data_IF_786588285083
#
_entry.id   IF_786588285083
#
_cell.length_a   1.000
_cell.length_b   1.000
_cell.length_c   1.000
_cell.angle_alpha   90.00
_cell.angle_beta   90.00
_cell.angle_gamma   90.00
#
_symmetry.space_group_name_H-M   'P 1'
#
loop_
_entity.id
_entity.type
_entity.pdbx_description
1 polymer ?
#
# COMPACT_ATOMS: atom_id res chain seq x y z
N UNK A 1 -14.60 -13.46 -4.27
CA UNK A 1 -13.23 -14.36 -4.12
C UNK A 1 -12.00 -13.96 -3.05
N UNK A 2 -12.31 -14.34 -2.06
CA UNK A 2 -11.15 -13.87 -0.72
C UNK A 2 -10.16 -14.96 -1.19
N UNK A 3 -9.61 -14.41 -1.68
CA UNK A 3 -7.60 -14.79 -1.96
C UNK A 3 -7.03 -14.29 -0.94
N UNK A 4 -6.78 -15.32 -0.03
CA UNK A 4 -6.91 -15.14 1.20
C UNK A 4 -4.74 -14.33 1.45
N UNK A 5 -4.33 -14.11 0.37
CA UNK A 5 -3.25 -13.33 0.22
C UNK A 5 -3.41 -12.07 -0.40
N UNK A 6 -4.94 -11.75 -0.63
CA UNK A 6 -5.18 -10.08 -1.18
C UNK A 6 -6.54 -9.79 0.13
N UNK A 7 -5.30 -8.37 0.95
CA UNK A 7 -6.78 -7.66 1.85
C UNK A 7 -6.95 -6.09 1.47
N UNK A 8 -8.10 -5.98 1.17
CA UNK A 8 -8.44 -4.46 1.04
C UNK A 8 -9.23 -4.13 2.46
N UNK A 9 -8.67 -3.04 2.82
CA UNK A 9 -9.03 -1.96 4.37
C UNK A 9 -9.56 -0.95 3.79
N UNK A 10 -11.01 -0.67 3.92
CA UNK A 10 -11.69 0.34 3.48
C UNK A 10 -12.19 1.39 5.09
N UNK A 11 -12.94 2.50 5.02
CA UNK A 11 -13.58 3.50 5.71
C UNK A 11 -14.85 3.51 4.94
N UNK A 12 -15.76 3.11 5.21
CA UNK A 12 -16.68 3.66 4.15
C UNK A 12 -16.72 3.04 2.52
N UNK A 13 -16.84 4.74 1.36
CA UNK A 13 -16.04 4.42 0.54
C UNK A 13 -14.37 4.76 0.19
N UNK A 14 -13.48 5.14 1.16
CA UNK A 14 -12.49 5.23 1.38
C UNK A 14 -11.30 4.48 1.42
N UNK A 15 -10.47 3.86 0.22
CA UNK A 15 -9.99 3.13 0.71
C UNK A 15 -8.38 3.15 0.97
N UNK A 16 -8.10 2.68 2.58
CA UNK A 16 -7.24 3.08 2.81
C UNK A 16 -5.70 2.34 2.86
N UNK A 17 -6.02 0.90 3.20
CA UNK A 17 -4.72 0.02 2.49
C UNK A 17 -5.36 -1.22 1.96
N UNK A 18 -4.07 -1.61 0.92
CA UNK A 18 -4.35 -3.00 0.21
C UNK A 18 -3.02 -3.58 0.56
N UNK A 19 -3.34 -4.99 1.03
CA UNK A 19 -1.89 -5.63 1.70
C UNK A 19 -2.03 -6.65 0.95
N UNK A 20 -0.97 -7.20 0.10
CA UNK A 20 -0.82 -8.27 -0.96
C UNK A 20 0.29 -9.08 -0.45
N UNK A 21 -0.16 -10.13 0.34
CA UNK A 21 0.70 -11.13 1.30
C UNK A 21 1.61 -11.91 -0.06
N UNK A 22 3.10 -12.16 0.91
CA UNK A 22 3.83 -12.68 -0.12
C UNK A 22 3.45 -14.11 -0.45
N UNK A 23 2.69 -14.83 -0.14
CA UNK A 23 2.61 -16.08 -1.09
C UNK A 23 1.16 -16.21 -2.20
N UNK A 24 0.89 -14.68 -2.51
CA UNK A 24 -0.06 -14.23 -3.98
C UNK A 24 1.26 -14.66 -5.12
N UNK A 25 -0.24 -15.83 -5.41
CA UNK A 25 0.74 -16.58 -6.85
C UNK A 25 -0.42 -16.95 -7.76
N UNK A 26 -1.31 -16.37 -7.97
CA UNK A 26 -2.28 -16.17 -9.24
C UNK A 26 -1.49 -15.83 -10.74
N UNK A 27 -1.68 -16.82 -11.31
CA UNK A 27 -0.93 -17.02 -12.81
C UNK A 27 -1.92 -15.59 -13.75
N UNK A 28 -1.16 -14.58 -14.26
CA UNK A 28 -1.50 -13.72 -15.00
C UNK A 28 -1.03 -12.26 -14.69
N UNK A 29 -1.62 -11.42 -15.06
CA UNK A 29 -1.31 -9.85 -14.75
C UNK A 29 -3.21 -9.36 -13.82
N UNK A 30 -2.78 -8.49 -12.35
CA UNK A 30 -3.55 -8.69 -11.72
C UNK A 30 -3.11 -7.31 -11.04
N UNK A 31 -4.39 -6.48 -11.65
CA UNK A 31 -4.34 -4.81 -11.32
C UNK A 31 -5.63 -4.73 -9.95
N UNK A 32 -4.51 -4.59 -8.69
CA UNK A 32 -5.21 -4.24 -7.87
C UNK A 32 -5.54 -3.16 -7.13
N UNK A 33 -5.04 -2.55 -7.84
CA UNK A 33 -5.78 -0.71 -7.57
C UNK A 33 -6.82 -0.42 -8.90
N UNK A 34 -8.20 0.07 -8.56
CA UNK A 34 -8.84 0.90 -9.54
C UNK A 34 -7.75 1.72 -10.85
N UNK A 35 -8.84 2.21 -11.66
CA UNK A 35 -8.26 2.75 -12.65
C UNK A 35 -7.97 4.39 -12.40
N UNK A 36 -8.67 5.04 -11.63
CA UNK A 36 -8.52 6.43 -11.29
C UNK A 36 -7.44 6.42 -10.03
N UNK A 37 -7.16 5.63 -9.80
CA UNK A 37 -5.89 5.82 -8.68
C UNK A 37 -4.58 6.51 -9.32
N UNK A 38 -3.79 7.37 -8.37
CA UNK A 38 -2.86 8.64 -8.84
C UNK A 38 -1.24 6.83 -9.15
N UNK A 39 -1.81 6.25 -8.48
CA UNK A 39 -1.14 5.33 -8.27
C UNK A 39 -1.77 3.90 -8.21
N UNK A 40 -0.71 2.41 -9.25
CA UNK A 40 -1.34 1.65 -10.19
C UNK A 40 -0.46 0.66 -9.35
N UNK A 41 -1.04 -0.24 -8.19
CA UNK A 41 -0.17 -1.53 -7.92
C UNK A 41 -1.23 -2.71 -8.96
N UNK A 42 -0.02 -3.51 -9.66
CA UNK A 42 -0.33 -4.56 -10.37
C UNK A 42 0.99 -5.83 -9.74
N UNK A 43 0.23 -6.92 -9.49
CA UNK A 43 1.11 -8.23 -9.61
C UNK A 43 1.00 -9.03 -10.76
N UNK A 44 2.09 -9.57 -11.15
CA UNK A 44 2.14 -10.50 -12.29
C UNK A 44 2.70 -11.92 -12.12
N UNK A 45 2.17 -12.83 -13.04
CA UNK A 45 3.21 -14.15 -12.48
C UNK A 45 3.28 -15.03 -14.11
N UNK A 46 4.05 -14.89 -14.63
CA UNK A 46 4.05 -15.54 -16.06
C UNK A 46 4.81 -16.93 -15.92
N UNK A 47 4.60 -17.91 -16.63
CA UNK A 47 5.26 -18.86 -16.86
C UNK A 47 6.43 -19.05 -17.79
N UNK A 48 7.45 -19.48 -17.47
CA UNK A 48 8.72 -19.50 -18.16
C UNK A 48 8.80 -19.49 -19.96
N UNK A 49 9.19 -18.42 -20.57
CA UNK A 49 9.61 -18.08 -21.86
C UNK A 49 8.26 -17.19 -22.20
N UNK A 50 7.38 -16.78 -21.58
CA UNK A 50 6.47 -15.62 -21.71
C UNK A 50 7.42 -14.48 -21.84
N UNK A 51 7.13 -13.98 -23.11
CA UNK A 51 8.19 -12.50 -23.48
C UNK A 51 6.39 -11.41 -23.60
N UNK A 52 7.03 -10.22 -23.03
CA UNK A 52 6.62 -9.25 -23.06
C UNK A 52 6.88 -7.90 -23.40
N UNK A 53 5.96 -7.30 -24.93
CA UNK A 53 6.62 -6.69 -26.07
C UNK A 53 7.22 -5.43 -25.07
N UNK A 54 8.23 -5.16 -26.01
CA UNK A 54 8.82 -4.23 -25.98
C UNK A 54 7.77 -2.94 -25.75
N UNK A 55 7.75 -1.77 -25.20
CA UNK A 55 7.01 -0.69 -25.34
C UNK A 55 7.37 0.61 -24.78
N UNK A 56 7.42 1.97 -24.40
CA UNK A 56 7.16 3.19 -24.02
C UNK A 56 5.73 3.35 -23.23
N UNK A 57 5.94 4.34 -22.49
CA UNK A 57 4.85 5.22 -21.58
C UNK A 57 4.33 6.14 -22.74
N UNK A 58 3.19 6.70 -23.21
CA UNK A 58 3.44 7.58 -23.31
C UNK A 58 3.14 8.81 -22.94
N UNK A 59 3.50 10.06 -23.11
CA UNK A 59 3.69 11.25 -22.15
C UNK A 59 1.95 11.37 -21.86
N UNK A 60 1.39 11.48 -20.55
CA UNK A 60 0.02 11.49 -20.15
C UNK A 60 0.44 12.43 -18.89
N UNK A 61 -0.57 13.58 -19.59
CA UNK A 61 -1.25 14.55 -18.06
C UNK A 61 -1.95 13.99 -16.72
N UNK A 62 -1.26 14.16 -15.68
CA UNK A 62 -2.27 13.51 -14.59
C UNK A 62 -2.12 14.25 -12.99
N UNK A 63 -3.01 14.58 -12.51
CA UNK A 63 -3.16 15.11 -11.25
C UNK A 63 -2.91 14.54 -10.11
N UNK A 64 -2.00 14.51 -9.33
CA UNK A 64 -1.71 14.08 -7.96
C UNK A 64 -2.22 15.14 -6.93
N UNK A 65 -3.38 14.82 -6.30
CA UNK A 65 -4.09 15.16 -5.11
C UNK A 65 -3.51 14.98 -3.59
N UNK A 66 -2.59 13.89 -3.59
CA UNK A 66 -2.20 12.57 -1.99
C UNK A 66 -0.76 12.30 -2.88
N UNK A 67 0.03 12.01 -1.60
CA UNK A 67 1.17 11.25 -1.85
C UNK A 67 0.06 9.81 -1.45
N UNK A 68 0.44 8.76 -1.67
CA UNK A 68 0.21 7.08 -1.81
C UNK A 68 1.85 6.53 -1.97
N UNK A 69 2.13 5.74 -1.02
CA UNK A 69 3.26 4.85 -0.60
C UNK A 69 2.91 3.13 -0.98
N UNK A 70 3.51 2.98 -1.88
CA UNK A 70 4.18 1.11 -1.29
C UNK A 70 4.95 0.93 -0.46
N UNK A 71 5.00 0.13 0.58
CA UNK A 71 5.92 -0.55 1.36
C UNK A 71 6.23 -2.04 0.62
N UNK A 72 7.46 -2.30 0.42
CA UNK A 72 7.77 -3.95 0.31
C UNK A 72 8.81 -4.61 1.99
N UNK A 73 7.92 -5.32 2.37
CA UNK A 73 8.57 -5.70 3.16
C UNK A 73 10.28 -6.44 3.05
N UNK A 74 11.35 -6.10 2.85
CA UNK A 74 12.14 -6.53 2.20
C UNK A 74 12.66 -7.82 3.12
N UNK A 75 12.76 -7.63 4.83
CA UNK A 75 13.16 -8.77 5.77
C UNK A 75 12.56 -8.12 7.20
N UNK A 76 12.12 -8.75 8.23
CA UNK A 76 11.29 -8.09 9.33
C UNK A 76 10.23 -8.73 9.14
N UNK A 77 9.67 -7.79 10.33
CA UNK A 77 8.15 -7.88 10.85
C UNK A 77 7.57 -6.42 11.55
N UNK A 78 6.97 -6.15 11.00
CA UNK A 78 6.60 -4.86 11.11
C UNK A 78 4.98 -4.95 11.77
N UNK A 79 4.50 -4.27 12.40
CA UNK A 79 2.96 -3.69 12.77
C UNK A 79 2.40 -2.62 12.29
N UNK A 80 1.74 -2.56 11.42
CA UNK A 80 0.87 -1.12 11.25
C UNK A 80 -0.39 -0.58 11.70
N UNK A 81 -0.36 0.35 12.08
CA UNK A 81 -1.78 1.14 12.37
C UNK A 81 -2.04 1.86 11.55
N UNK A 82 -3.13 1.70 11.07
CA UNK A 82 -4.35 2.48 9.72
C UNK A 82 -5.15 3.23 10.89
N UNK A 83 -5.11 4.41 10.09
CA UNK A 83 -6.41 5.74 10.16
C UNK A 83 -6.81 6.44 9.38
N UNK A 84 -8.70 6.84 9.70
CA UNK A 84 -9.36 7.31 8.61
C UNK A 84 -8.82 8.48 8.67
N UNK A 85 -9.63 9.52 7.33
CA UNK A 85 -8.88 10.64 7.28
C UNK A 85 -9.42 11.57 8.49
N UNK A 86 -10.45 11.39 9.45
CA UNK A 86 -10.74 12.13 10.87
C UNK A 86 -9.55 11.72 11.89
N UNK A 87 -8.62 10.81 11.50
CA UNK A 87 -7.20 10.24 12.51
C UNK A 87 -7.96 9.25 13.71
N UNK A 88 -9.10 8.62 13.21
CA UNK A 88 -9.02 7.44 14.12
C UNK A 88 -8.87 6.24 13.79
N UNK A 89 -8.59 5.68 14.93
CA UNK A 89 -7.84 3.98 14.47
C UNK A 89 -8.86 3.02 13.76
N UNK A 90 -8.49 2.54 13.17
CA UNK A 90 -9.59 1.41 12.27
C UNK A 90 -8.77 -0.05 12.07
N UNK A 91 -7.82 -0.06 12.05
CA UNK A 91 -7.18 -1.58 11.78
C UNK A 91 -5.87 -1.50 12.21
N UNK A 92 -5.68 -2.28 12.52
CA UNK A 92 -4.16 -2.92 12.72
C UNK A 92 -3.57 -4.35 12.04
N UNK A 93 -1.80 -4.38 11.60
CA UNK A 93 -1.63 -5.68 10.83
C UNK A 93 -0.19 -5.82 11.09
N UNK A 94 0.41 -6.84 11.31
CA UNK A 94 1.38 -7.21 11.16
C UNK A 94 1.64 -7.79 9.21
N UNK A 95 3.07 -7.19 9.13
CA UNK A 95 3.21 -7.48 7.86
C UNK A 95 4.53 -8.52 8.03
N UNK A 96 4.80 -9.38 7.28
CA UNK A 96 6.59 -9.99 7.17
C UNK A 96 7.03 -10.15 6.12
N UNK A 97 8.05 -10.18 6.01
CA UNK A 97 9.20 -10.60 4.63
C UNK A 97 8.21 -10.81 3.76
N UNK A 98 8.41 -9.95 2.01
CA UNK A 98 7.84 -10.46 1.72
C UNK A 98 5.68 -9.76 1.40
N UNK A 99 5.96 -9.66 2.06
CA UNK A 99 4.75 -8.68 1.93
C UNK A 99 4.67 -7.32 1.69
N UNK A 100 3.40 -6.95 1.02
CA UNK A 100 3.47 -5.70 0.31
C UNK A 100 2.49 -4.92 0.96
N UNK A 101 2.68 -3.29 1.58
CA UNK A 101 1.31 -2.92 1.40
C UNK A 101 1.22 -1.68 0.58
N UNK A 102 0.16 -1.31 -0.07
CA UNK A 102 -0.45 0.39 -0.41
C UNK A 102 -1.29 0.79 0.38
N UNK A 103 -0.46 2.06 0.38
CA UNK A 103 -1.27 2.91 1.37
C UNK A 103 -2.01 3.81 0.39
N UNK A 104 -3.07 4.02 0.71
CA UNK A 104 -4.09 4.33 -0.25
C UNK A 104 -4.82 5.53 0.01
N UNK A 105 -5.11 6.12 1.40
CA UNK A 105 -5.64 6.91 2.28
C UNK A 105 -5.40 7.25 3.26
N UNK A 106 -6.17 7.84 4.48
CA UNK A 106 -6.30 7.75 5.50
C UNK A 106 -4.59 8.42 5.86
N UNK A 107 -4.48 8.05 6.95
CA UNK A 107 -3.32 7.95 7.90
C UNK A 107 -2.34 6.67 8.36
N UNK A 108 -1.17 6.22 8.62
CA UNK A 108 -0.73 5.25 9.08
C UNK A 108 0.21 5.19 9.95
N UNK A 109 0.67 4.48 11.22
CA UNK A 109 1.85 4.59 11.96
C UNK A 109 2.59 2.88 11.88
N UNK A 110 3.94 3.14 12.16
CA UNK A 110 5.00 1.99 11.74
C UNK A 110 5.19 1.16 13.28
N UNK A 111 5.48 0.27 13.67
CA UNK A 111 6.47 -0.08 14.87
C UNK A 111 7.23 -1.54 14.48
N UNK A 112 8.42 -0.88 14.25
CA UNK A 112 9.10 -2.49 13.87
C UNK A 112 8.90 -3.17 15.07
N UNK A 113 8.45 -4.99 14.92
CA UNK A 113 8.43 -5.80 15.92
C UNK A 113 9.88 -6.65 15.71
N UNK A 114 10.24 -6.44 14.94
CA UNK A 114 11.93 -6.73 14.86
C UNK A 114 12.53 -5.85 14.10
N UNK A 115 14.15 -6.24 14.08
CA UNK A 115 15.27 -5.31 12.75
C UNK A 115 14.40 -5.48 11.41
N UNK A 116 13.82 -4.38 10.68
CA UNK A 116 13.05 -4.45 9.68
C UNK A 116 13.55 -4.09 8.51
N UNK A 117 14.12 -4.03 7.58
CA UNK A 117 14.29 -3.33 6.00
C UNK A 117 13.22 -2.93 5.40
N UNK A 118 12.63 -1.93 5.09
CA UNK A 118 11.48 -1.54 3.69
C UNK A 118 12.04 -1.16 2.63
N UNK A 119 11.33 -1.75 1.68
CA UNK A 119 12.09 -0.35 0.45
C UNK A 119 10.52 0.36 0.22
N UNK A 120 10.54 1.53 -0.30
CA UNK A 120 9.24 2.50 0.01
C UNK A 120 9.24 3.22 -1.54
N UNK A 121 7.99 3.06 -1.99
CA UNK A 121 8.19 3.58 -3.74
C UNK A 121 6.79 4.46 -3.25
N UNK A 122 6.91 5.80 -3.48
CA UNK A 122 5.93 6.85 -3.26
C UNK A 122 5.87 7.61 -5.18
N UNK A 123 4.55 7.75 -5.26
CA UNK A 123 4.37 8.58 -6.52
C UNK A 123 5.19 9.88 -6.31
N UNK A 124 5.58 10.01 -7.53
CA UNK A 124 5.96 11.70 -7.22
C UNK A 124 4.86 12.97 -8.07
N UNK A 125 4.93 14.15 -8.31
CA UNK A 125 6.23 14.82 -7.87
C UNK A 125 6.84 14.84 -5.96
N UNK A 126 7.39 15.07 -5.56
CA UNK A 126 8.12 14.81 -4.24
C UNK A 126 7.96 16.31 -3.95
N UNK A 127 6.62 16.44 -2.63
CA UNK A 127 6.73 17.80 -2.15
C UNK A 127 7.94 17.86 -0.90
N UNK A 128 8.30 17.12 -0.61
CA UNK A 128 9.15 17.19 0.95
C UNK A 128 8.61 17.03 2.04
N UNK A 129 8.61 17.60 3.13
CA UNK A 129 8.18 17.71 4.46
C UNK A 129 6.18 18.23 4.22
N UNK A 130 6.58 18.82 3.14
CA UNK A 130 4.49 19.32 2.91
C UNK A 130 3.65 18.06 2.33
N UNK A 131 4.46 16.69 2.37
CA UNK A 131 3.33 15.71 1.46
C UNK A 131 2.69 14.88 3.03
N UNK A 132 3.35 15.40 4.31
CA UNK A 132 2.58 14.31 5.51
C UNK A 132 2.25 15.79 6.54
N UNK A 133 0.88 14.81 7.02
CA UNK A 133 1.20 15.86 8.60
C UNK A 133 1.00 14.54 9.42
N UNK A 134 2.43 15.06 10.60
CA UNK A 134 1.65 14.35 11.96
C UNK A 134 0.56 14.44 12.76
N UNK A 135 0.48 13.37 13.58
CA UNK A 135 -0.43 13.81 14.70
C UNK A 135 -0.44 13.16 16.06
N UNK A 136 -0.82 12.93 17.08
CA UNK A 136 -0.43 11.87 18.16
C UNK A 136 -1.83 11.50 18.03
N UNK A 137 -1.39 10.00 18.63
CA UNK A 137 -2.18 8.97 18.68
C UNK A 137 -3.37 9.43 20.12
N UNK A 138 -4.71 9.42 19.42
CA UNK A 138 -5.14 10.12 20.80
C UNK A 138 -5.61 8.51 21.55
N UNK A 139 -5.25 8.31 22.69
CA UNK A 139 -5.52 7.12 23.41
C UNK A 139 -7.05 7.18 23.61
N UNK A 140 -7.47 6.10 22.60
CA UNK A 140 -8.80 5.96 22.50
C UNK A 140 -9.50 6.02 24.28
N UNK A 141 -10.65 6.49 23.95
CA UNK A 141 -11.66 6.95 25.01
C UNK A 141 -12.49 4.93 25.07
N UNK A 142 -11.98 4.54 26.12
CA UNK A 142 -12.38 3.43 26.56
C UNK A 142 -14.16 3.78 27.00
N UNK A 143 -14.98 3.72 26.04
CA UNK A 143 -16.24 3.48 26.93
C UNK A 143 -16.96 2.77 27.39
#
# INVERSE_FOLDING_TARGET
MNTPHLETIVDGLDMIALILRAGFEEPGVHFLTPPDFSQQLAVMLHPAGKKIAAHVHNPVSRQVIRTQEVLVIRKGRVKVKLFNSRREPIRERVLVSGDIILLCGGGHAFEMLEETALVEVKQGPYSGEADKTEFSEQAGRAG
#
